data_IF_571637323806
#
_entry.id   IF_571637323806
#
_cell.length_a   1.000
_cell.length_b   1.000
_cell.length_c   1.000
_cell.angle_alpha   90.00
_cell.angle_beta   90.00
_cell.angle_gamma   90.00
#
_symmetry.space_group_name_H-M   'P 1'
#
loop_
_entity.id
_entity.type
_entity.pdbx_description
1 polymer ?
#
# COMPACT_ATOMS: atom_id res chain seq x y z
N UNK A 1 -5.66 15.77 -4.69
CA UNK A 1 -5.39 14.12 -5.56
C UNK A 1 -5.92 13.07 -5.12
N UNK A 2 -6.95 12.90 -4.00
CA UNK A 2 -7.14 11.99 -3.50
C UNK A 2 -8.56 11.29 -4.03
N UNK A 3 -8.85 11.11 -4.95
CA UNK A 3 -10.36 10.57 -5.77
C UNK A 3 -10.28 9.12 -6.19
N UNK A 4 -9.05 8.50 -6.16
CA UNK A 4 -9.09 7.00 -6.12
C UNK A 4 -8.85 5.96 -4.88
N UNK A 5 -9.82 5.36 -4.33
CA UNK A 5 -10.31 5.09 -3.20
C UNK A 5 -9.20 4.13 -3.06
N UNK A 6 -8.67 3.12 -4.69
CA UNK A 6 -7.82 1.84 -4.47
C UNK A 6 -6.23 2.75 -4.34
N UNK A 7 -5.75 3.93 -4.57
CA UNK A 7 -4.47 4.45 -4.51
C UNK A 7 -4.71 4.91 -2.94
N UNK A 8 -5.54 5.52 -2.35
CA UNK A 8 -5.45 5.92 -0.79
C UNK A 8 -4.97 4.83 0.35
N UNK A 9 -5.90 3.53 0.30
CA UNK A 9 -5.61 2.01 1.15
C UNK A 9 -4.27 2.00 0.52
N UNK A 10 -3.62 1.45 -0.74
CA UNK A 10 -2.50 1.19 -0.85
C UNK A 10 -1.02 1.98 -0.75
N UNK A 11 -1.54 3.14 0.00
CA UNK A 11 -0.79 4.38 0.32
C UNK A 11 -0.55 4.00 2.31
N UNK A 12 -2.20 3.85 2.32
CA UNK A 12 -1.76 3.15 3.82
C UNK A 12 -0.97 2.37 4.08
N UNK A 13 -1.02 1.54 3.24
CA UNK A 13 -0.62 -0.20 3.60
C UNK A 13 1.04 -0.03 3.76
N UNK A 14 1.92 1.23 3.08
CA UNK A 14 2.85 1.33 2.35
C UNK A 14 3.24 2.13 3.88
N UNK A 15 2.66 3.40 4.12
CA UNK A 15 3.00 3.50 5.28
C UNK A 15 3.09 2.72 6.78
N UNK A 16 2.20 2.16 6.51
CA UNK A 16 2.00 0.67 8.14
C UNK A 16 3.39 -0.12 7.53
N UNK A 17 3.65 -0.56 6.33
CA UNK A 17 4.85 -1.15 6.25
C UNK A 17 6.30 -0.31 6.74
N UNK A 18 6.30 0.90 6.42
CA UNK A 18 7.38 1.94 7.09
C UNK A 18 7.19 2.04 8.26
N UNK A 19 6.16 1.89 9.30
CA UNK A 19 6.03 2.08 10.62
C UNK A 19 6.58 0.72 11.40
N UNK A 20 5.83 -0.20 10.61
CA UNK A 20 6.44 -1.55 11.27
C UNK A 20 8.10 -2.30 11.21
N UNK A 21 8.47 -1.53 9.95
CA UNK A 21 9.36 -1.76 10.22
C UNK A 21 10.54 -0.80 10.71
N UNK A 22 10.38 0.53 11.06
CA UNK A 22 11.03 1.16 12.17
C UNK A 22 11.02 0.99 13.61
N UNK A 23 9.70 0.53 13.72
CA UNK A 23 9.20 -0.33 15.22
C UNK A 23 10.00 -1.15 15.38
N UNK A 24 10.38 -2.44 14.30
CA UNK A 24 11.06 -3.72 14.79
C UNK A 24 12.58 -3.32 14.80
N UNK A 25 13.11 -2.40 13.93
CA UNK A 25 14.61 -1.96 14.26
C UNK A 25 14.86 -1.22 15.87
N UNK A 26 13.43 -0.50 16.27
CA UNK A 26 13.89 0.23 17.62
C UNK A 26 13.35 -1.00 18.47
N UNK A 27 12.54 -1.77 18.42
CA UNK A 27 12.10 -2.96 19.47
C UNK A 27 13.06 -4.01 19.72
N UNK A 28 13.77 -4.51 18.31
CA UNK A 28 15.25 -5.07 18.24
C UNK A 28 16.66 -4.33 18.51
N UNK A 29 16.72 -3.21 18.73
CA UNK A 29 17.26 -2.18 19.22
C UNK A 29 17.55 -2.08 20.90
N UNK A 30 16.09 -2.73 21.87
CA UNK A 30 16.50 -2.91 23.14
C UNK A 30 15.10 -0.96 23.81
N UNK A 31 14.54 -0.84 22.79
CA UNK A 31 13.66 0.55 23.25
C UNK A 31 12.14 -0.37 22.99
N UNK A 32 11.80 0.56 24.39
CA UNK A 32 10.58 -0.26 24.85
C UNK A 32 9.57 -0.07 23.64
N UNK A 33 8.41 -0.32 23.36
CA UNK A 33 7.57 0.22 22.42
C UNK A 33 6.86 1.48 22.59
N UNK A 34 6.32 1.93 24.02
CA UNK A 34 5.77 3.12 24.16
C UNK A 34 6.83 4.20 23.71
N UNK A 35 8.05 4.47 24.07
CA UNK A 35 8.82 5.94 23.80
C UNK A 35 9.24 4.92 22.11
N UNK A 36 9.07 3.82 21.51
CA UNK A 36 9.32 3.76 20.24
C UNK A 36 8.15 4.04 19.43
N UNK A 37 7.07 4.09 19.90
CA UNK A 37 5.67 4.35 19.06
C UNK A 37 6.01 6.10 19.17
N UNK A 38 6.46 7.08 20.18
CA UNK A 38 6.41 8.36 20.11
C UNK A 38 7.55 8.68 19.03
N UNK A 39 8.92 8.04 19.04
CA UNK A 39 9.85 8.10 17.82
C UNK A 39 9.21 7.63 15.93
N UNK A 40 8.36 6.97 16.04
CA UNK A 40 7.78 6.79 14.56
C UNK A 40 6.54 7.93 14.31
N UNK A 41 6.31 8.74 15.54
CA UNK A 41 4.87 9.30 15.10
C UNK A 41 4.95 10.04 14.13
N UNK A 42 6.27 11.28 13.93
CA UNK A 42 6.43 11.61 12.53
C UNK A 42 6.68 11.03 11.20
N UNK A 43 6.93 9.84 11.15
CA UNK A 43 7.01 8.93 9.61
C UNK A 43 5.34 9.02 9.06
N UNK A 44 4.56 9.19 9.35
CA UNK A 44 3.54 8.34 9.57
C UNK A 44 2.59 10.39 9.29
N UNK A 45 1.52 9.90 7.79
CA UNK A 45 1.01 10.94 7.00
C UNK A 45 -0.20 11.73 8.34
N UNK A 46 -0.32 13.12 8.28
CA UNK A 46 -1.09 13.44 9.10
C UNK A 46 -2.69 13.28 9.19
N UNK A 47 -3.18 12.39 8.52
CA UNK A 47 -4.31 11.36 9.15
C UNK A 47 -3.86 10.14 9.46
N UNK A 48 -2.93 9.64 9.73
CA UNK A 48 -2.74 8.34 10.60
C UNK A 48 -2.15 9.20 11.74
N UNK A 49 -0.96 9.60 11.96
CA UNK A 49 -0.87 10.34 13.17
C UNK A 49 -1.87 10.64 14.68
N UNK A 50 -2.91 10.89 14.46
CA UNK A 50 -4.18 10.69 15.33
C UNK A 50 -4.34 9.43 16.02
N UNK A 51 -4.21 8.35 14.97
CA UNK A 51 -4.55 7.32 15.43
C UNK A 51 -3.59 6.37 16.08
N UNK A 52 -2.07 6.29 15.72
CA UNK A 52 -0.76 6.28 16.50
C UNK A 52 -0.91 6.98 17.64
N UNK A 53 -1.34 8.49 17.90
CA UNK A 53 -1.33 8.73 18.95
C UNK A 53 -2.46 8.17 20.26
N UNK A 54 -3.94 7.49 19.68
CA UNK A 54 -4.56 6.71 20.51
C UNK A 54 -3.97 5.28 20.80
N UNK A 55 -2.99 4.85 20.14
CA UNK A 55 -2.73 3.43 20.07
C UNK A 55 -1.94 3.30 21.06
N UNK A 56 -0.50 3.94 21.30
CA UNK A 56 -0.05 4.46 22.20
C UNK A 56 -0.77 4.91 23.52
N UNK A 57 -1.69 5.49 23.45
CA UNK A 57 -2.35 6.18 24.41
C UNK A 57 -2.88 4.38 25.20
N UNK A 58 -3.54 3.88 24.04
CA UNK A 58 -4.12 2.52 24.87
C UNK A 58 -3.28 1.22 25.40
N UNK A 59 -2.08 1.64 24.87
CA UNK A 59 -0.75 0.83 25.17
C UNK A 59 -0.57 1.10 27.03
N UNK A 60 -0.07 2.78 26.75
CA UNK A 60 0.16 2.96 28.37
C UNK A 60 -0.96 2.64 29.39
N UNK A 61 -2.51 2.69 29.08
CA UNK A 61 -3.27 2.68 29.34
C UNK A 61 -3.24 0.99 30.04
N UNK A 62 -2.72 -0.08 29.12
CA UNK A 62 -2.35 -1.46 29.46
C UNK A 62 -3.27 -2.41 28.51
N UNK A 63 -3.22 -1.88 27.42
CA UNK A 63 -4.06 -3.19 26.65
C UNK A 63 -2.74 -3.39 25.81
N UNK A 64 -3.06 -4.73 25.19
CA UNK A 64 -1.91 -4.88 24.42
C UNK A 64 -2.50 -4.33 22.92
N UNK A 65 -1.18 -4.82 22.41
CA UNK A 65 -0.46 -3.90 21.24
C UNK A 65 -1.10 -4.58 20.13
N UNK A 66 -0.96 -5.63 19.87
CA UNK A 66 -1.99 -6.39 19.38
C UNK A 66 -3.85 -5.47 19.09
N UNK A 67 -4.41 -5.24 19.79
CA UNK A 67 -5.48 -4.67 20.37
C UNK A 67 -5.55 -3.25 20.04
N UNK A 68 -4.70 -2.74 20.32
CA UNK A 68 -4.70 -0.97 20.47
C UNK A 68 -4.48 -0.83 18.69
N UNK A 69 -3.64 -1.59 18.26
CA UNK A 69 -3.00 -1.31 16.74
C UNK A 69 -4.56 -1.62 15.96
N UNK A 70 -5.16 -2.66 16.32
CA UNK A 70 -6.81 -3.01 15.90
C UNK A 70 -7.84 -2.12 15.92
N UNK A 71 -7.92 -1.23 17.31
CA UNK A 71 -8.87 -0.75 17.29
C UNK A 71 -9.06 1.00 17.03
N UNK A 72 -7.61 0.90 16.53
CA UNK A 72 -7.65 2.54 15.72
C UNK A 72 -6.57 1.71 14.51
N UNK A 73 -7.18 1.39 13.44
CA UNK A 73 -7.05 0.35 12.13
C UNK A 73 -5.90 0.60 11.56
N UNK A 74 -4.75 0.61 12.81
CA UNK A 74 -3.66 0.72 12.12
C UNK A 74 -2.94 -0.51 11.83
N UNK A 75 -3.59 -1.93 11.00
CA UNK A 75 -3.36 -3.26 11.35
C UNK A 75 -4.19 -3.87 9.94
N UNK A 76 -3.19 -4.38 9.41
CA UNK A 76 -4.21 -5.10 8.34
C UNK A 76 -4.43 -6.53 8.71
N UNK A 77 -5.21 -7.69 8.28
CA UNK A 77 -5.71 -9.13 8.77
C UNK A 77 -4.81 -9.61 8.80
N UNK A 78 -3.42 -9.73 8.15
CA UNK A 78 -2.50 -10.82 8.07
C UNK A 78 -1.42 -9.60 8.87
N UNK A 79 -1.18 -9.02 9.06
CA UNK A 79 -0.39 -7.98 10.49
C UNK A 79 -1.18 -8.10 11.63
N UNK A 80 -2.14 -8.28 11.90
CA UNK A 80 -2.99 -8.51 13.26
C UNK A 80 -2.42 -9.88 13.74
N UNK A 81 -2.81 -10.87 12.64
CA UNK A 81 -2.43 -12.48 13.38
C UNK A 81 -0.65 -12.26 13.91
N UNK A 82 -0.11 -11.30 13.08
CA UNK A 82 1.30 -11.68 12.89
C UNK A 82 1.67 -11.15 14.50
N UNK A 83 0.94 -9.95 14.50
CA UNK A 83 1.12 -8.95 15.90
C UNK A 83 0.76 -9.94 17.01
N UNK A 84 -0.36 -10.63 16.85
CA UNK A 84 -0.49 -11.60 17.71
C UNK A 84 0.27 -12.61 18.38
N UNK A 85 0.82 -13.36 17.34
CA UNK A 85 1.73 -14.56 17.74
C UNK A 85 3.16 -13.75 18.18
N UNK A 86 3.38 -12.10 17.56
CA UNK A 86 5.06 -11.68 18.06
C UNK A 86 4.72 -11.25 19.53
N UNK A 87 3.39 -10.63 19.79
CA UNK A 87 2.98 -10.77 21.61
C UNK A 87 2.96 -11.97 22.47
N UNK A 88 2.11 -13.03 22.09
CA UNK A 88 2.23 -14.66 22.80
C UNK A 88 3.72 -14.97 23.29
N UNK A 89 4.90 -14.51 21.86
CA UNK A 89 6.04 -15.10 21.76
C UNK A 89 7.22 -13.99 22.34
N UNK A 90 6.57 -12.85 22.94
CA UNK A 90 7.49 -11.91 23.54
C UNK A 90 8.16 -11.12 23.01
N UNK A 91 8.17 -11.81 21.52
CA UNK A 91 9.24 -11.41 20.18
C UNK A 91 8.69 -10.41 19.32
N UNK A 92 8.11 -9.19 19.61
CA UNK A 92 7.58 -8.12 18.87
C UNK A 92 8.28 -7.33 17.85
N UNK A 93 9.72 -7.26 18.15
CA UNK A 93 10.44 -6.41 17.28
C UNK A 93 10.93 -7.27 15.68
N UNK A 94 11.25 -8.42 16.39
CA UNK A 94 11.37 -9.58 14.87
C UNK A 94 10.01 -9.63 14.27
N UNK A 95 8.60 -9.84 14.97
CA UNK A 95 7.25 -9.97 13.75
C UNK A 95 7.20 -8.92 13.33
N UNK A 96 7.24 -7.38 14.37
CA UNK A 96 7.32 -6.18 13.39
C UNK A 96 8.00 -6.36 11.73
N UNK A 97 9.08 -6.47 12.28
CA UNK A 97 9.84 -6.64 10.31
C UNK A 97 9.37 -7.64 9.77
N UNK A 98 9.12 -8.71 10.23
CA UNK A 98 8.53 -9.84 9.15
C UNK A 98 6.98 -9.20 8.72
N UNK A 99 6.08 -8.58 9.64
CA UNK A 99 4.55 -7.49 8.75
C UNK A 99 5.52 -6.67 7.97
N UNK A 100 6.94 -6.03 8.27
CA UNK A 100 6.90 -5.19 7.01
C UNK A 100 7.49 -5.82 5.85
N UNK A 101 8.81 -6.62 5.92
CA UNK A 101 8.98 -7.47 4.96
C UNK A 101 7.82 -8.17 3.81
N UNK A 102 6.66 -8.43 4.73
CA UNK A 102 5.73 -8.91 3.77
C UNK A 102 5.14 -7.95 3.01
N UNK A 103 4.47 -6.66 3.66
CA UNK A 103 3.96 -5.87 3.18
C UNK A 103 4.54 -5.32 1.87
N UNK A 104 5.60 -4.80 1.98
CA UNK A 104 7.22 -4.63 1.27
C UNK A 104 7.30 -5.48 -0.25
N UNK A 105 7.28 -6.95 0.25
CA UNK A 105 7.03 -7.85 -0.74
C UNK A 105 5.70 -7.66 -1.71
N UNK A 106 4.43 -7.49 -1.15
CA UNK A 106 3.19 -7.20 -2.08
C UNK A 106 2.90 -5.77 -2.64
N UNK A 107 3.90 -4.93 -2.66
CA UNK A 107 4.13 -3.83 -2.93
C UNK A 107 4.90 -3.91 -3.81
N UNK A 108 6.09 -5.05 -3.58
CA UNK A 108 6.80 -5.44 -5.14
C UNK A 108 6.29 -5.74 -6.28
N UNK A 109 5.68 -6.83 -5.73
CA UNK A 109 4.79 -8.03 -6.45
C UNK A 109 3.72 -6.74 -7.62
N UNK A 110 2.99 -6.25 -6.90
CA UNK A 110 2.44 -4.82 -7.81
C UNK A 110 2.95 -4.11 -8.56
N UNK A 111 3.93 -3.31 -7.87
CA UNK A 111 4.80 -2.67 -8.72
C UNK A 111 5.23 -3.70 -10.07
N UNK A 112 5.56 -4.97 -10.24
CA UNK A 112 5.99 -5.82 -11.05
C UNK A 112 4.82 -5.79 -11.91
N UNK A 113 3.68 -6.31 -11.44
CA UNK A 113 1.99 -6.68 -12.20
C UNK A 113 1.98 -5.34 -12.94
N UNK A 114 1.83 -3.77 -12.60
CA UNK A 114 1.90 -2.51 -13.35
C UNK A 114 3.16 -2.58 -14.55
N UNK A 115 4.02 -2.48 -14.25
CA UNK A 115 5.20 -2.84 -15.46
C UNK A 115 4.32 -3.81 -16.75
N UNK A 116 4.18 -5.17 -16.03
CA UNK A 116 3.95 -6.29 -17.12
C UNK A 116 2.80 -5.89 -18.27
N UNK A 117 1.92 -4.90 -17.09
CA UNK A 117 0.38 -4.59 -18.03
C UNK A 117 0.98 -3.22 -19.10
N UNK A 118 2.11 -2.59 -18.91
CA UNK A 118 2.57 -1.78 -19.91
C UNK A 118 2.64 -1.92 -20.97
N UNK A 119 3.14 -3.02 -21.22
CA UNK A 119 3.25 -4.02 -22.94
C UNK A 119 2.37 -4.18 -23.27
N UNK A 120 1.03 -4.61 -23.07
CA UNK A 120 -0.36 -4.43 -23.49
C UNK A 120 -1.25 -3.23 -23.99
N UNK A 121 -1.13 -2.77 -22.96
CA UNK A 121 -1.39 -1.00 -23.33
C UNK A 121 -0.60 -0.33 -24.34
N UNK A 122 0.54 -0.39 -24.58
CA UNK A 122 1.39 -0.22 -25.30
C UNK A 122 0.75 -0.43 -26.95
N UNK A 123 0.84 -1.82 -27.03
CA UNK A 123 0.06 -2.56 -27.95
C UNK A 123 -1.24 -2.41 -28.23
N UNK A 124 -2.28 -2.12 -27.28
CA UNK A 124 -3.28 -1.46 -27.94
C UNK A 124 -3.95 0.01 -28.27
N UNK A 125 -2.36 1.15 -27.89
CA UNK A 125 -2.35 2.25 -28.23
C UNK A 125 -1.95 2.17 -29.54
N UNK A 126 -1.10 1.29 -30.17
CA UNK A 126 -0.09 1.21 -31.78
C UNK A 126 -1.47 0.52 -32.29
N UNK A 127 -2.33 -0.74 -31.85
CA UNK A 127 -3.64 -1.07 -32.70
C UNK A 127 -4.49 -0.20 -32.78
N UNK A 128 -4.86 0.64 -32.22
CA UNK A 128 -6.01 2.27 -32.32
C UNK A 128 -5.02 2.87 -33.29
N UNK A 129 -3.95 3.36 -33.56
CA UNK A 129 -3.49 4.36 -34.26
C UNK A 129 -3.82 3.75 -35.13
N UNK A 130 -3.21 2.00 -35.65
CA UNK A 130 -2.84 1.76 -37.09
C UNK A 130 -4.42 1.73 -37.18
N UNK A 131 -5.71 1.38 -36.79
CA UNK A 131 -7.11 1.26 -37.23
C UNK A 131 -7.41 2.47 -37.61
N UNK A 132 -6.89 3.51 -36.92
CA UNK A 132 -7.87 4.56 -37.06
C UNK A 132 -7.11 5.50 -39.05
N UNK A 133 -6.17 5.17 -39.05
CA UNK A 133 -5.03 5.88 -39.98
C UNK A 133 -5.61 4.63 -41.15
N UNK A 134 -6.20 3.24 -41.14
CA UNK A 134 -6.46 2.63 -42.23
C UNK A 134 -8.24 3.16 -42.53
N UNK A 135 -8.81 3.45 -41.56
CA UNK A 135 -10.15 4.14 -41.77
C UNK A 135 -10.22 5.44 -42.43
N UNK A 136 -9.14 6.32 -42.20
CA UNK A 136 -9.21 7.54 -42.55
C UNK A 136 -8.74 7.56 -44.27
N UNK A 137 -7.97 6.30 -44.45
CA UNK A 137 -7.49 6.32 -45.95
C UNK A 137 -8.40 5.41 -46.41
N UNK A 138 -9.52 4.64 -45.94
CA UNK A 138 -10.30 3.88 -46.77
C UNK A 138 -11.73 4.56 -46.94
N UNK A 139 -12.03 5.66 -45.80
CA UNK A 139 -13.37 6.36 -45.70
C UNK A 139 -13.65 7.33 -47.14
N UNK A 140 -12.60 8.30 -47.82
CA UNK A 140 -12.84 8.76 -48.96
C UNK A 140 -12.83 8.06 -49.91
N UNK A 141 -12.52 6.41 -50.33
CA UNK A 141 -12.49 5.83 -51.38
C UNK A 141 -14.04 5.81 -51.52
N UNK A 142 -14.98 5.52 -49.83
CA UNK A 142 -16.15 5.09 -50.09
C UNK A 142 -16.99 5.77 -50.54
N UNK A 143 -16.44 7.45 -50.17
CA UNK A 143 -17.10 9.06 -50.58
C UNK A 143 -16.96 8.91 -51.83
N UNK A 144 -16.40 8.22 -52.48
CA UNK A 144 -16.21 8.58 -54.11
C UNK A 144 -16.60 7.94 -54.45
N UNK A 145 -17.37 6.67 -54.22
CA UNK A 145 -17.98 5.20 -55.36
C UNK A 145 -19.09 5.63 -55.20
N UNK A 146 -20.07 6.27 -53.87
CA UNK A 146 -21.04 6.27 -53.25
C UNK A 146 -21.66 7.97 -54.36
N UNK A 147 -20.94 8.79 -54.75
CA UNK A 147 -20.97 9.98 -55.46
C UNK A 147 -21.07 9.60 -57.31
N UNK A 148 -20.73 8.41 -57.35
CA UNK A 148 -21.08 7.88 -58.82
C UNK A 148 -21.85 7.33 -59.10
N UNK A 149 -23.00 6.89 -58.29
CA UNK A 149 -24.28 6.59 -58.58
C UNK A 149 -25.41 7.12 -58.37
#
# INVERSE_FOLDING_TARGET
MWRIPAVGERMRVFQLARLYRTLGMLLRGGIAIVPALDMVTGLLSAALQPRLLSATRFIHEGTTISHAFETTGLTTAVALRMLRVGERAGNMGEMMERIAAFHDEEMARWAEWITKLLGPMLMLVMGLVIGAVVVLMYLPIFQLADSIR
#
